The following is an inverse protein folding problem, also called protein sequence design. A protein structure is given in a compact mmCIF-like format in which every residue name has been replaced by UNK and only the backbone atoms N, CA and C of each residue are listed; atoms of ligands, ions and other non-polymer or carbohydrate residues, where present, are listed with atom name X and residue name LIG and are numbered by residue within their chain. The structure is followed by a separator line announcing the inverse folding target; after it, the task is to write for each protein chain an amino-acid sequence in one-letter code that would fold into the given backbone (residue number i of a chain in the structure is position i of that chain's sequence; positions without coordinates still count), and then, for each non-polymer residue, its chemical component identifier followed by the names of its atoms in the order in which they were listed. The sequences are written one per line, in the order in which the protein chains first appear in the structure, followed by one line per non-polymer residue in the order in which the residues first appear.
data_IF_187098892278
#
_entry.id   IF_187098892278
#
_cell.length_a   1.000
_cell.length_b   1.000
_cell.length_c   1.000
_cell.angle_alpha   90.00
_cell.angle_beta   90.00
_cell.angle_gamma   90.00
#
_symmetry.space_group_name_H-M   'P 1'
#
loop_
_entity.id
_entity.type
_entity.pdbx_description
1 polymer ?
#
# COMPACT_ATOMS: atom_id res chain seq x y z
N UNK A 1 -12.58 23.59 17.89
CA UNK A 1 -13.63 23.09 18.02
C UNK A 1 -14.08 24.00 19.31
N UNK A 2 -13.53 24.04 20.42
CA UNK A 2 -13.97 24.33 22.26
C UNK A 2 -13.97 26.36 21.91
N UNK A 3 -13.53 26.76 21.33
CA UNK A 3 -13.47 28.37 21.37
C UNK A 3 -14.45 28.81 20.75
N UNK A 4 -15.44 27.63 19.58
CA UNK A 4 -16.84 27.88 18.88
C UNK A 4 -17.64 27.24 19.82
N UNK A 5 -17.39 27.02 21.39
CA UNK A 5 -18.69 26.18 22.14
C UNK A 5 -19.25 25.14 21.40
N UNK A 6 -18.19 24.07 20.19
CA UNK A 6 -18.50 22.84 19.23
C UNK A 6 -18.58 22.01 20.79
N UNK A 7 -19.91 20.63 20.87
CA UNK A 7 -19.87 19.51 21.95
C UNK A 7 -20.19 18.69 20.97
N UNK A 8 -19.54 17.37 21.70
CA UNK A 8 -19.67 16.19 20.84
C UNK A 8 -21.21 15.92 20.51
N UNK A 9 -21.10 15.19 19.50
CA UNK A 9 -23.01 15.01 18.61
C UNK A 9 -23.00 16.11 18.10
N UNK A 10 -22.40 17.49 18.07
CA UNK A 10 -23.09 18.44 16.98
C UNK A 10 -22.75 18.01 15.62
N UNK A 11 -22.96 18.64 14.44
CA UNK A 11 -23.21 18.67 12.90
C UNK A 11 -22.79 19.06 12.83
N UNK A 12 -21.41 19.45 11.62
CA UNK A 12 -21.42 20.61 10.71
C UNK A 12 -21.83 20.53 9.57
N UNK A 13 -22.94 20.81 9.09
CA UNK A 13 -23.88 20.73 8.01
C UNK A 13 -23.53 21.36 7.08
N UNK A 14 -23.03 22.92 6.94
CA UNK A 14 -22.25 23.38 5.62
C UNK A 14 -21.16 24.44 6.26
N UNK A 15 -20.39 24.30 5.19
CA UNK A 15 -19.45 25.64 5.31
C UNK A 15 -19.74 26.66 3.86
N UNK A 16 -19.92 28.04 4.51
CA UNK A 16 -20.06 29.19 2.93
C UNK A 16 -21.27 28.91 2.65
N UNK A 17 -22.58 28.11 2.94
CA UNK A 17 -23.61 27.71 2.37
C UNK A 17 -23.17 26.76 1.31
N UNK A 18 -22.25 25.40 1.46
CA UNK A 18 -21.99 24.44 0.77
C UNK A 18 -21.95 23.26 1.86
N UNK A 19 -22.76 22.30 1.05
CA UNK A 19 -23.10 21.17 2.17
C UNK A 19 -22.04 20.02 2.11
N UNK A 20 -21.55 20.20 3.73
CA UNK A 20 -20.59 19.35 3.50
C UNK A 20 -20.86 18.11 4.28
N UNK A 21 -20.36 17.30 2.96
CA UNK A 21 -20.84 15.60 2.60
C UNK A 21 -19.68 14.73 3.06
N UNK A 22 -18.26 15.18 2.85
CA UNK A 22 -17.41 13.90 3.70
C UNK A 22 -16.07 15.06 3.79
N UNK A 23 -14.93 14.51 4.37
CA UNK A 23 -13.58 14.88 3.99
C UNK A 23 -13.05 16.24 3.63
N UNK A 24 -14.00 16.09 2.52
CA UNK A 24 -12.63 16.70 1.14
C UNK A 24 -13.46 17.94 0.79
N UNK A 25 -15.07 18.10 1.30
CA UNK A 25 -15.65 19.02 1.33
C UNK A 25 -15.51 20.06 2.28
N UNK A 26 -15.24 19.73 3.23
CA UNK A 26 -14.48 19.99 4.66
C UNK A 26 -13.33 20.13 4.44
N UNK A 27 -12.18 19.90 4.24
CA UNK A 27 -10.81 20.17 3.27
C UNK A 27 -11.10 21.70 2.43
N UNK A 28 -11.93 21.51 1.55
CA UNK A 28 -11.79 22.37 0.57
C UNK A 28 -12.42 23.62 0.64
N UNK A 29 -13.47 23.60 1.63
CA UNK A 29 -13.96 24.69 1.86
C UNK A 29 -13.57 25.54 3.39
N UNK A 30 -12.71 24.43 3.72
CA UNK A 30 -11.84 25.37 5.48
C UNK A 30 -10.74 26.12 4.42
N UNK A 31 -9.83 25.92 3.51
CA UNK A 31 -9.42 26.57 2.70
C UNK A 31 -10.11 28.63 2.48
N UNK A 32 -10.59 28.89 3.44
CA UNK A 32 -10.28 30.16 3.17
C UNK A 32 -10.12 31.21 4.69
N UNK A 33 -10.14 32.42 4.71
CA UNK A 33 -9.66 33.41 5.83
C UNK A 33 -10.97 33.72 6.94
N UNK A 34 -11.98 33.72 6.04
CA UNK A 34 -13.38 34.01 7.10
C UNK A 34 -14.75 32.96 6.40
N UNK A 35 -14.86 32.15 7.26
CA UNK A 35 -15.56 30.84 6.74
C UNK A 35 -17.04 30.85 7.66
N UNK A 36 -18.21 30.41 7.27
CA UNK A 36 -19.12 31.13 8.07
C UNK A 36 -20.06 29.16 8.32
N UNK A 37 -20.15 28.91 9.51
CA UNK A 37 -20.42 27.32 9.68
C UNK A 37 -21.72 27.25 10.16
N UNK A 38 -22.55 26.41 9.62
CA UNK A 38 -23.69 25.76 9.86
C UNK A 38 -23.80 24.50 10.33
N UNK A 39 -23.92 24.78 12.07
CA UNK A 39 -24.02 23.87 12.84
C UNK A 39 -25.07 23.24 13.22
N UNK A 40 -25.63 21.70 13.35
CA UNK A 40 -27.21 21.15 14.40
C UNK A 40 -26.01 20.82 15.08
N UNK A 41 -26.66 21.69 16.41
CA UNK A 41 -26.57 20.84 17.78
C UNK A 41 -27.09 19.65 18.31
N UNK A 42 -26.75 19.24 19.28
CA UNK A 42 -27.26 17.79 19.38
C UNK A 42 -28.57 17.89 19.96
N UNK A 43 -29.25 19.13 20.20
CA UNK A 43 -30.93 19.43 20.60
C UNK A 43 -31.34 19.57 19.79
N UNK A 44 -30.76 19.88 18.34
CA UNK A 44 -31.49 20.18 17.00
C UNK A 44 -31.35 21.43 16.91
N UNK A 45 -31.14 23.08 17.25
CA UNK A 45 -30.81 24.32 17.60
C UNK A 45 -29.58 23.62 16.32
N UNK A 46 -30.31 25.45 15.38
CA UNK A 46 -28.96 25.34 14.35
C UNK A 46 -28.67 26.75 14.10
N UNK A 47 -27.06 26.73 14.42
CA UNK A 47 -26.15 27.89 14.64
C UNK A 47 -25.59 28.06 13.82
N UNK A 48 -25.36 29.58 13.14
CA UNK A 48 -24.58 30.11 12.25
C UNK A 48 -23.19 30.69 13.25
N UNK A 49 -22.03 30.63 13.11
CA UNK A 49 -20.85 30.61 13.12
C UNK A 49 -20.22 31.60 12.28
N UNK A 50 -19.69 32.48 12.16
CA UNK A 50 -18.77 33.27 11.26
C UNK A 50 -17.27 33.19 11.96
N UNK A 51 -16.05 32.83 11.42
CA UNK A 51 -14.89 32.31 12.43
C UNK A 51 -14.41 33.35 10.99
N UNK A 52 -12.82 33.71 11.79
CA UNK A 52 -12.37 34.60 11.10
C UNK A 52 -10.68 33.82 11.27
N UNK A 53 -9.91 33.32 10.50
CA UNK A 53 -9.09 32.54 10.84
C UNK A 53 -7.59 32.91 9.90
N UNK A 54 -6.56 32.06 10.07
CA UNK A 54 -5.41 32.55 8.52
C UNK A 54 -5.99 31.12 7.65
N UNK A 55 -5.66 31.70 6.61
CA UNK A 55 -5.58 30.70 5.34
C UNK A 55 -5.94 28.91 5.65
N UNK A 56 -4.69 28.32 6.33
CA UNK A 56 -4.08 27.39 6.52
C UNK A 56 -4.07 26.61 8.23
N UNK A 57 -5.25 27.84 8.75
CA UNK A 57 -5.75 27.07 10.33
C UNK A 57 -6.42 26.42 10.52
N UNK A 58 -6.27 25.38 11.20
CA UNK A 58 -7.60 24.12 11.73
C UNK A 58 -8.65 24.73 12.91
N UNK A 59 -9.58 24.64 11.99
CA UNK A 59 -10.90 24.64 13.56
C UNK A 59 -10.42 23.52 15.11
N UNK A 60 -9.82 22.91 14.95
CA UNK A 60 -9.53 21.64 16.18
C UNK A 60 -10.80 21.22 16.14
N UNK A 61 -11.64 20.79 15.12
CA UNK A 61 -12.81 19.79 14.84
C UNK A 61 -12.43 18.53 14.92
N UNK A 62 -12.78 17.58 15.80
CA UNK A 62 -12.56 15.88 15.82
C UNK A 62 -14.00 15.35 15.61
N UNK A 63 -13.97 14.87 14.10
CA UNK A 63 -15.00 13.95 13.55
C UNK A 63 -14.95 12.06 14.17
N UNK A 64 -16.27 11.81 14.19
CA UNK A 64 -16.73 10.64 14.34
C UNK A 64 -15.53 9.60 13.90
N UNK A 65 -15.34 9.84 12.59
CA UNK A 65 -14.52 8.69 11.63
C UNK A 65 -13.88 9.83 10.76
N UNK A 66 -12.56 8.93 10.11
CA UNK A 66 -11.69 10.49 9.69
C UNK A 66 -12.02 10.40 7.98
N UNK A 67 -13.11 9.92 7.93
CA UNK A 67 -13.84 10.04 5.80
C UNK A 67 -15.31 11.21 6.24
N UNK A 68 -15.83 11.03 7.59
CA UNK A 68 -17.03 12.04 7.84
C UNK A 68 -18.27 11.01 7.27
N UNK A 69 -18.16 9.95 6.61
CA UNK A 69 -19.16 9.38 6.10
C UNK A 69 -19.17 8.07 6.21
N UNK A 70 -19.84 6.60 5.55
CA UNK A 70 -19.55 5.77 5.72
C UNK A 70 -18.25 5.14 4.63
N UNK A 71 -17.62 3.91 5.01
CA UNK A 71 -17.03 3.47 3.88
C UNK A 71 -17.74 3.19 2.87
N UNK A 72 -17.37 3.13 1.54
CA UNK A 72 -18.16 2.82 0.22
C UNK A 72 -17.44 1.21 -0.26
N UNK A 73 -17.89 0.10 0.08
CA UNK A 73 -17.44 -0.88 -0.19
C UNK A 73 -17.59 -1.02 -1.82
N UNK A 74 -16.79 -2.03 -1.83
CA UNK A 74 -16.39 -2.61 -3.97
C UNK A 74 -17.99 -3.00 -4.21
N UNK A 75 -18.82 -2.69 -5.35
CA UNK A 75 -19.55 -3.38 -6.39
C UNK A 75 -18.88 -4.77 -7.22
N UNK A 76 -17.57 -4.89 -7.07
CA UNK A 76 -17.16 -5.74 -8.27
C UNK A 76 -16.96 -6.96 -7.77
N UNK A 77 -17.14 -8.00 -8.80
CA UNK A 77 -16.24 -9.32 -8.78
C UNK A 77 -15.59 -9.69 -9.45
N UNK A 78 -14.27 -9.21 -9.08
CA UNK A 78 -13.11 -9.55 -10.03
C UNK A 78 -12.57 -10.71 -9.84
N UNK A 79 -12.53 -11.16 -11.19
CA UNK A 79 -11.71 -13.19 -10.95
C UNK A 79 -10.79 -13.04 -10.59
N UNK A 80 -10.15 -11.63 -10.08
CA UNK A 80 -8.65 -12.15 -9.27
C UNK A 80 -8.90 -11.18 -8.11
N UNK A 81 -9.88 -11.19 -7.05
CA UNK A 81 -9.99 -10.59 -6.32
C UNK A 81 -9.67 -11.13 -5.20
N UNK A 82 -8.48 -10.83 -3.98
CA UNK A 82 -7.54 -11.27 -2.95
C UNK A 82 -8.73 -11.84 -1.92
N UNK A 83 -9.45 -10.69 -1.96
CA UNK A 83 -10.69 -10.96 -0.55
C UNK A 83 -11.68 -12.36 -0.86
N UNK A 84 -11.51 -12.33 -2.46
CA UNK A 84 -12.89 -13.53 -2.32
C UNK A 84 -11.59 -15.08 -2.45
N UNK A 85 -10.83 -15.01 -1.70
CA UNK A 85 -9.76 -15.96 -1.88
C UNK A 85 -9.34 -15.88 0.08
N UNK A 86 -9.91 -15.65 1.01
CA UNK A 86 -9.69 -15.60 1.83
C UNK A 86 -10.70 -16.45 2.55
N UNK A 87 -9.75 -17.33 3.62
CA UNK A 87 -10.64 -17.88 4.27
C UNK A 87 -11.55 -17.93 5.50
N UNK A 88 -12.58 -18.36 5.40
CA UNK A 88 -13.90 -18.00 6.24
C UNK A 88 -13.26 -18.18 7.82
N UNK A 89 -14.25 -17.19 8.14
CA UNK A 89 -13.70 -17.36 9.80
C UNK A 89 -12.45 -16.67 10.66
N UNK A 90 -12.05 -15.51 9.72
CA UNK A 90 -11.02 -14.64 9.73
C UNK A 90 -11.87 -13.38 10.79
N UNK A 91 -11.49 -12.42 11.28
CA UNK A 91 -12.09 -10.95 11.47
C UNK A 91 -13.00 -10.12 10.59
N UNK A 92 -14.01 -9.73 10.43
CA UNK A 92 -14.31 -9.04 9.89
C UNK A 92 -13.83 -7.96 8.89
N UNK A 93 -12.90 -7.34 9.09
CA UNK A 93 -12.33 -6.31 8.49
C UNK A 93 -11.57 -6.50 7.77
N UNK A 94 -10.93 -7.86 7.40
CA UNK A 94 -10.26 -8.71 6.25
C UNK A 94 -11.34 -9.04 4.88
N UNK A 95 -12.98 -8.66 5.57
CA UNK A 95 -13.50 -9.35 4.40
C UNK A 95 -14.09 -7.90 3.41
N UNK A 96 -13.53 -6.66 4.19
CA UNK A 96 -13.94 -5.36 3.49
C UNK A 96 -13.46 -5.36 1.92
N UNK A 97 -14.20 -5.28 0.94
CA UNK A 97 -13.72 -4.63 -0.26
C UNK A 97 -13.76 -3.42 -0.72
N UNK A 98 -12.25 -2.81 -0.63
CA UNK A 98 -12.41 -1.56 -0.76
C UNK A 98 -12.44 -1.26 -1.63
N UNK A 99 -12.99 -0.06 -2.56
CA UNK A 99 -13.29 0.91 -3.67
C UNK A 99 -13.69 1.74 -3.56
N UNK A 100 -13.50 2.76 -2.39
CA UNK A 100 -13.63 4.29 -2.31
C UNK A 100 -12.67 5.23 -2.27
N UNK A 101 -12.91 6.21 -3.35
CA UNK A 101 -12.11 6.72 -4.16
C UNK A 101 -11.80 8.04 -2.90
N UNK A 102 -12.39 8.00 -1.70
CA UNK A 102 -11.62 9.01 -0.92
C UNK A 102 -10.08 8.35 -0.44
N UNK A 103 -9.79 7.15 -0.46
CA UNK A 103 -9.07 6.45 0.15
C UNK A 103 -7.88 6.30 -0.45
N UNK A 104 -8.41 6.58 -2.07
CA UNK A 104 -7.05 6.28 -2.85
C UNK A 104 -5.96 8.03 -2.48
N UNK A 105 -6.87 8.76 -2.52
CA UNK A 105 -6.06 10.37 -2.10
C UNK A 105 -5.61 10.32 -0.44
N UNK A 106 -6.23 9.52 0.09
CA UNK A 106 -5.99 9.74 1.76
C UNK A 106 -4.84 8.30 2.60
N UNK A 107 -4.94 7.48 1.72
CA UNK A 107 -4.04 6.57 1.53
C UNK A 107 -3.40 5.46 0.65
N UNK A 108 -3.63 5.92 -0.69
CA UNK A 108 -2.21 5.41 -1.87
C UNK A 108 -3.32 4.44 -2.19
N UNK A 109 -4.53 3.91 -2.00
CA UNK A 109 -5.57 2.71 -2.36
C UNK A 109 -5.74 3.08 -3.96
N UNK A 110 -6.06 1.72 -4.58
CA UNK A 110 -6.34 1.67 -6.05
C UNK A 110 -7.79 1.58 -6.20
N UNK A 111 -8.32 2.65 -7.20
CA UNK A 111 -9.47 2.19 -7.25
C UNK A 111 -10.41 1.78 -8.69
N UNK A 112 -11.44 1.22 -8.72
CA UNK A 112 -11.66 1.19 -10.39
C UNK A 112 -12.62 1.46 -10.95
N UNK A 113 -12.66 2.48 -10.43
CA UNK A 113 -13.64 3.92 -10.69
C UNK A 113 -14.94 3.47 -11.30
N UNK A 114 -15.37 2.35 -10.78
CA UNK A 114 -16.91 1.77 -11.28
C UNK A 114 -17.87 1.98 -9.87
N UNK A 115 -16.93 2.27 -8.77
CA UNK A 115 -18.07 3.20 -8.12
C UNK A 115 -18.40 4.18 -7.90
N UNK A 116 -17.38 5.10 -8.98
CA UNK A 116 -17.76 6.81 -8.54
C UNK A 116 -18.29 7.14 -9.44
N UNK A 117 -19.11 8.40 -8.86
CA UNK A 117 -20.58 8.83 -9.77
C UNK A 117 -20.11 9.71 -11.01
N UNK A 118 -20.12 10.77 -11.48
CA UNK A 118 -20.46 11.65 -12.36
C UNK A 118 -20.28 12.75 -11.34
N UNK A 119 -20.77 13.10 -10.56
CA UNK A 119 -20.82 13.73 -8.94
C UNK A 119 -19.26 13.73 -8.58
N UNK A 120 -18.79 12.23 -7.56
CA UNK A 120 -17.59 12.07 -7.69
C UNK A 120 -16.85 12.93 -8.73
N UNK A 121 -16.45 12.20 -9.72
CA UNK A 121 -15.41 12.53 -10.92
C UNK A 121 -15.64 14.38 -10.80
N UNK A 122 -16.29 14.66 -10.81
CA UNK A 122 -16.67 16.24 -11.39
C UNK A 122 -15.59 17.20 -9.55
N UNK A 123 -16.16 16.58 -8.54
CA UNK A 123 -15.71 16.77 -7.17
C UNK A 123 -14.31 16.96 -7.41
N UNK A 124 -13.32 15.38 -7.98
CA UNK A 124 -12.14 15.59 -8.15
C UNK A 124 -11.62 16.52 -8.88
N UNK A 125 -12.32 17.10 -10.06
CA UNK A 125 -12.16 17.76 -10.82
C UNK A 125 -11.80 19.22 -10.27
N UNK A 126 -12.98 19.86 -9.77
CA UNK A 126 -13.35 20.70 -9.13
C UNK A 126 -12.24 21.55 -7.93
N UNK A 127 -12.23 20.22 -7.09
CA UNK A 127 -11.31 20.31 -5.81
C UNK A 127 -9.50 20.00 -6.32
N UNK A 128 -8.76 19.86 -7.31
CA UNK A 128 -7.93 19.20 -8.02
C UNK A 128 -7.24 18.05 -7.43
N UNK A 129 -7.85 17.09 -6.63
CA UNK A 129 -7.39 15.76 -5.68
C UNK A 129 -6.83 15.34 -7.31
N UNK A 130 -5.08 15.01 -6.27
CA UNK A 130 -4.16 14.43 -6.86
C UNK A 130 -2.71 13.88 -6.33
N UNK A 131 -2.82 12.81 -6.37
CA UNK A 131 -2.76 11.98 -7.60
C UNK A 131 -4.44 10.95 -7.12
N UNK A 132 -4.32 10.40 -8.25
CA UNK A 132 -5.48 9.39 -7.65
C UNK A 132 -4.63 8.40 -8.86
N UNK A 133 -5.33 7.18 -7.83
CA UNK A 133 -4.25 5.71 -8.45
C UNK A 133 -5.45 4.91 -9.09
N UNK A 134 -5.66 4.20 -9.78
CA UNK A 134 -6.47 3.21 -10.80
C UNK A 134 -5.91 1.87 -11.33
N UNK A 135 -6.70 1.00 -10.58
CA UNK A 135 -6.82 -0.22 -11.04
C UNK A 135 -7.26 -0.44 -12.39
N UNK A 136 -6.75 -0.33 -13.19
CA UNK A 136 -6.75 -0.44 -14.95
C UNK A 136 -7.26 -2.05 -15.22
N UNK A 137 -6.34 -2.94 -15.44
CA UNK A 137 -6.61 -4.30 -15.44
C UNK A 137 -6.30 -4.78 -16.69
N UNK A 138 -7.52 -3.97 -17.22
CA UNK A 138 -7.58 -3.65 -19.23
C UNK A 138 -7.60 -2.44 -19.79
N UNK A 139 -7.33 -2.24 -20.72
CA UNK A 139 -7.80 -0.89 -21.78
C UNK A 139 -8.89 -1.32 -22.84
N UNK A 140 -8.93 -3.00 -22.44
CA UNK A 140 -10.01 -3.72 -23.54
C UNK A 140 -11.79 -3.72 -22.72
N UNK A 141 -12.47 -2.85 -23.42
CA UNK A 141 -13.71 -2.29 -22.58
C UNK A 141 -14.31 -3.82 -21.86
N UNK A 142 -14.61 -5.11 -23.09
CA UNK A 142 -15.16 -6.13 -22.94
C UNK A 142 -14.39 -6.42 -21.87
N UNK A 143 -12.88 -6.68 -22.26
CA UNK A 143 -12.37 -8.00 -21.12
C UNK A 143 -12.21 -6.79 -19.72
N UNK A 144 -12.55 -5.96 -19.86
CA UNK A 144 -12.43 -4.85 -18.56
C UNK A 144 -13.84 -5.61 -17.38
N UNK A 145 -14.85 -5.63 -18.14
CA UNK A 145 -16.02 -6.20 -17.91
C UNK A 145 -15.95 -7.52 -17.58
N UNK A 146 -15.13 -8.55 -18.15
CA UNK A 146 -15.11 -9.82 -17.84
C UNK A 146 -13.97 -10.30 -16.25
N UNK A 147 -12.99 -9.76 -17.02
CA UNK A 147 -12.19 -9.27 -15.46
C UNK A 147 -12.71 -8.78 -14.01
N UNK A 148 -13.57 -7.73 -14.05
CA UNK A 148 -14.13 -7.41 -12.69
C UNK A 148 -16.13 -7.73 -13.01
N UNK A 149 -16.19 -8.95 -13.88
CA UNK A 149 -17.12 -9.16 -13.23
C UNK A 149 -18.21 -8.31 -12.85
N UNK A 150 -18.48 -6.85 -13.75
CA UNK A 150 -19.22 -5.58 -13.77
C UNK A 150 -19.76 -5.24 -15.21
N UNK A 151 -20.78 -5.38 -15.74
CA UNK A 151 -21.30 -4.79 -16.83
C UNK A 151 -20.97 -3.11 -17.35
N UNK A 152 -20.70 -2.25 -16.27
CA UNK A 152 -20.09 -0.88 -16.49
C UNK A 152 -18.36 -0.53 -16.09
N UNK A 153 -17.65 -1.95 -16.24
CA UNK A 153 -16.53 -1.48 -15.92
C UNK A 153 -15.66 -1.16 -17.08
N UNK A 154 -16.03 -1.49 -18.49
CA UNK A 154 -15.51 -0.97 -19.75
C UNK A 154 -16.11 0.58 -19.86
N UNK A 155 -17.27 1.08 -19.60
CA UNK A 155 -17.39 2.60 -19.55
C UNK A 155 -17.13 3.37 -18.42
N UNK A 156 -16.81 3.00 -17.27
CA UNK A 156 -15.75 3.63 -16.25
C UNK A 156 -14.45 3.72 -16.62
N UNK A 157 -13.99 3.41 -18.07
CA UNK A 157 -12.35 3.58 -18.07
C UNK A 157 -12.73 5.33 -19.20
N UNK A 158 -13.69 5.92 -19.17
CA UNK A 158 -14.53 7.24 -19.95
C UNK A 158 -13.82 8.09 -18.96
N UNK A 159 -14.15 7.68 -17.75
CA UNK A 159 -13.51 8.57 -16.32
C UNK A 159 -12.37 9.12 -16.61
N UNK A 160 -11.43 8.04 -17.19
CA UNK A 160 -9.91 8.27 -17.33
C UNK A 160 -9.99 9.17 -18.33
N UNK A 161 -10.70 9.94 -19.28
CA UNK A 161 -10.62 10.16 -20.06
C UNK A 161 -10.96 12.01 -19.80
N UNK A 162 -11.83 12.06 -19.20
CA UNK A 162 -11.95 13.19 -17.93
C UNK A 162 -10.99 13.37 -16.91
N UNK A 163 -10.27 13.21 -16.09
CA UNK A 163 -9.26 13.23 -15.27
C UNK A 163 -8.13 13.41 -16.06
N UNK A 164 -7.34 12.74 -17.33
CA UNK A 164 -7.03 13.23 -18.06
C UNK A 164 -7.05 14.65 -18.60
N UNK A 165 -8.02 15.20 -19.29
CA UNK A 165 -8.68 16.60 -19.81
C UNK A 165 -7.86 17.42 -18.87
N UNK A 166 -8.34 17.02 -17.38
CA UNK A 166 -9.06 17.93 -16.45
C UNK A 166 -7.14 18.22 -15.41
N UNK A 167 -5.76 17.35 -16.43
CA UNK A 167 -4.45 17.45 -15.83
C UNK A 167 -4.74 16.51 -14.44
N UNK A 168 -5.87 15.98 -14.16
CA UNK A 168 -5.18 15.21 -12.59
C UNK A 168 -4.57 13.85 -12.91
N UNK A 169 -3.78 14.20 -12.23
CA UNK A 169 -2.23 13.22 -12.13
C UNK A 169 -2.60 11.55 -11.69
N UNK A 170 -2.76 10.29 -12.10
CA UNK A 170 -2.77 9.32 -12.15
C UNK A 170 -1.47 8.34 -11.97
N UNK A 171 -1.91 7.49 -11.24
CA UNK A 171 -1.14 5.95 -11.21
C UNK A 171 -2.03 4.90 -11.57
N UNK A 172 -1.01 4.43 -12.64
CA UNK A 172 -2.36 2.85 -12.95
C UNK A 172 -1.27 1.24 -12.37
N UNK A 173 -2.13 0.44 -12.23
CA UNK A 173 -2.30 -0.60 -11.90
C UNK A 173 -2.77 -1.52 -12.96
N UNK A 174 -2.14 -2.86 -13.49
CA UNK A 174 -2.35 -4.05 -13.91
C UNK A 174 -2.46 -5.16 -13.33
N UNK A 175 -3.19 -5.94 -13.10
CA UNK A 175 -3.01 -7.13 -11.77
C UNK A 175 -3.23 -8.05 -13.41
N UNK A 176 -2.11 -9.03 -13.79
CA UNK A 176 -1.71 -9.37 -14.52
C UNK A 176 -2.26 -11.17 -14.25
N UNK A 177 -3.08 -12.01 -15.35
CA UNK A 177 -3.94 -12.78 -15.06
C UNK A 177 -3.34 -13.55 -16.14
N UNK A 178 -2.71 -14.82 -16.30
CA UNK A 178 -2.26 -15.76 -16.99
C UNK A 178 -3.63 -16.22 -17.97
N UNK A 179 -3.37 -16.04 -19.33
CA UNK A 179 -4.50 -16.70 -19.81
C UNK A 179 -5.91 -15.92 -19.94
N UNK A 180 -5.38 -14.40 -19.37
CA UNK A 180 -7.28 -13.54 -19.44
C UNK A 180 -6.56 -12.74 -20.10
N UNK A 181 -5.62 -11.29 -19.27
CA UNK A 181 -5.47 -10.65 -20.08
C UNK A 181 -3.88 -10.43 -20.51
N UNK A 182 -3.31 -11.18 -20.15
CA UNK A 182 -1.82 -11.11 -20.74
C UNK A 182 -1.74 -11.04 -22.11
N UNK A 183 -2.62 -11.67 -23.20
CA UNK A 183 -2.01 -11.68 -24.45
C UNK A 183 -2.74 -10.41 -24.74
N UNK A 184 -3.31 -9.38 -23.76
CA UNK A 184 -3.80 -8.00 -24.28
C UNK A 184 -3.03 -6.91 -23.44
N UNK A 185 -1.76 -7.42 -22.78
CA UNK A 185 -0.88 -6.85 -22.27
C UNK A 185 -0.40 -5.09 -23.26
N UNK A 186 0.33 -5.79 -24.15
CA UNK A 186 0.88 -4.99 -25.07
C UNK A 186 -0.17 -3.60 -25.76
N UNK A 187 -1.71 -4.23 -26.09
CA UNK A 187 -2.69 -3.28 -26.21
C UNK A 187 -3.03 -2.26 -24.42
N UNK A 188 -3.06 -2.90 -24.09
CA UNK A 188 -3.15 -1.99 -22.77
C UNK A 188 -2.18 -1.19 -22.27
N UNK A 189 -1.20 -1.46 -22.62
CA UNK A 189 -0.10 -0.69 -22.44
C UNK A 189 0.14 0.94 -23.44
N UNK A 190 0.01 0.25 -24.67
CA UNK A 190 0.63 1.35 -25.98
C UNK A 190 -1.47 2.29 -25.17
N UNK A 191 -2.35 1.79 -24.85
CA UNK A 191 -3.34 2.82 -25.09
C UNK A 191 -2.95 3.74 -23.38
N UNK A 192 -2.65 2.87 -22.35
CA UNK A 192 -2.20 3.73 -21.23
C UNK A 192 -1.13 4.70 -21.95
N UNK A 193 0.00 4.57 -22.42
CA UNK A 193 0.85 5.38 -23.00
C UNK A 193 0.43 6.82 -23.24
N UNK A 194 -0.72 6.95 -24.14
CA UNK A 194 -1.51 7.92 -24.81
C UNK A 194 -2.23 9.30 -23.52
N UNK A 195 -1.62 9.11 -22.20
CA UNK A 195 -2.27 9.39 -21.06
C UNK A 195 -0.96 10.12 -20.37
N UNK A 196 0.03 9.67 -20.80
CA UNK A 196 1.63 9.88 -20.28
C UNK A 196 1.59 12.27 -20.82
N UNK A 197 2.17 12.41 -19.43
CA UNK A 197 2.74 12.10 -18.34
C UNK A 197 1.72 12.50 -17.21
N UNK A 198 0.53 13.04 -17.76
CA UNK A 198 -0.58 12.89 -16.89
C UNK A 198 -0.83 11.74 -15.71
N UNK A 199 -1.27 10.59 -16.63
CA UNK A 199 -1.03 8.96 -16.01
C UNK A 199 0.78 9.04 -15.74
N UNK A 200 1.30 9.36 -14.13
CA UNK A 200 2.65 9.22 -13.76
C UNK A 200 3.31 8.18 -14.12
N UNK A 201 2.64 6.99 -14.29
CA UNK A 201 3.41 5.45 -13.79
C UNK A 201 2.26 4.64 -13.85
N UNK A 202 2.86 2.97 -13.80
CA UNK A 202 1.76 2.22 -14.34
C UNK A 202 2.80 0.71 -13.95
N UNK A 203 1.77 0.05 -12.47
CA UNK A 203 2.90 -1.23 -12.27
C UNK A 203 1.90 -2.51 -12.91
N UNK A 204 2.70 -2.91 -13.15
CA UNK A 204 2.21 -4.53 -13.47
C UNK A 204 2.50 -5.70 -12.75
N UNK A 205 1.49 -6.38 -12.16
CA UNK A 205 1.72 -7.54 -10.72
C UNK A 205 1.09 -8.39 -11.02
N UNK A 206 1.40 -9.60 -10.61
CA UNK A 206 1.29 -10.76 -11.05
C UNK A 206 -0.05 -11.31 -9.93
N UNK A 207 -1.07 -11.99 -10.59
CA UNK A 207 -2.24 -12.26 -9.14
C UNK A 207 -1.64 -13.35 -8.22
N UNK A 208 -1.88 -12.86 -7.61
CA UNK A 208 -1.54 -14.03 -5.81
C UNK A 208 -2.66 -14.92 -6.07
N UNK A 209 -2.25 -15.97 -5.69
CA UNK A 209 -2.96 -17.26 -6.23
C UNK A 209 -3.15 -18.00 -4.37
N UNK A 210 -4.40 -18.37 -3.76
CA UNK A 210 -4.51 -18.96 -2.60
C UNK A 210 -4.92 -20.54 -2.48
N UNK A 211 -5.02 -21.14 -2.10
CA UNK A 211 -5.22 -22.53 -1.68
C UNK A 211 -6.98 -22.42 -1.47
N UNK A 212 -7.35 -20.74 -1.02
CA UNK A 212 -8.83 -21.33 -0.61
C UNK A 212 -9.63 -20.74 -2.41
N UNK A 213 -8.92 -20.98 -3.27
CA UNK A 213 -9.96 -20.83 -4.81
C UNK A 213 -11.24 -21.69 -4.99
N UNK A 214 -11.51 -22.74 -4.45
CA UNK A 214 -12.38 -23.51 -4.56
C UNK A 214 -14.04 -22.84 -5.10
N UNK A 215 -14.36 -22.86 -6.00
CA UNK A 215 -15.22 -22.71 -6.75
C UNK A 215 -15.52 -21.36 -7.07
N UNK A 216 -13.86 -20.52 -7.36
CA UNK A 216 -14.02 -19.41 -8.21
C UNK A 216 -13.46 -19.54 -9.72
N UNK A 217 -13.18 -18.46 -10.61
CA UNK A 217 -13.11 -18.06 -11.38
C UNK A 217 -11.55 -19.30 -11.79
N UNK A 218 -11.03 -20.31 -12.54
CA UNK A 218 -9.99 -20.74 -12.58
C UNK A 218 -8.87 -19.96 -13.40
N UNK A 219 -7.68 -19.59 -12.25
CA UNK A 219 -6.16 -18.88 -12.72
C UNK A 219 -5.22 -19.88 -12.50
N UNK A 220 -4.62 -19.61 -13.35
CA UNK A 220 -3.06 -20.37 -13.45
C UNK A 220 -2.31 -19.51 -13.09
N UNK A 221 -1.07 -19.84 -12.37
CA UNK A 221 0.65 -19.06 -11.96
C UNK A 221 1.02 -18.86 -13.49
N UNK A 222 1.84 -17.79 -12.79
CA UNK A 222 2.86 -17.71 -14.11
C UNK A 222 4.25 -18.77 -13.97
N UNK A 223 4.95 -19.55 -15.51
CA UNK A 223 6.19 -19.54 -14.83
C UNK A 223 7.36 -18.54 -15.31
N UNK A 224 8.21 -19.42 -14.97
CA UNK A 224 10.04 -18.73 -15.12
C UNK A 224 9.71 -17.87 -16.30
N UNK A 225 9.40 -18.51 -17.73
CA UNK A 225 9.23 -18.04 -18.97
C UNK A 225 8.16 -17.00 -19.57
N UNK A 226 7.59 -17.26 -18.82
CA UNK A 226 5.93 -16.03 -19.31
C UNK A 226 6.47 -14.87 -18.37
N UNK A 227 7.19 -15.16 -16.97
CA UNK A 227 7.96 -13.58 -16.54
C UNK A 227 8.65 -13.25 -17.50
N UNK A 228 9.79 -13.94 -17.82
CA UNK A 228 10.50 -13.47 -18.92
C UNK A 228 9.93 -12.42 -20.11
N UNK A 229 9.13 -13.32 -20.81
CA UNK A 229 8.33 -12.91 -21.90
C UNK A 229 7.32 -11.38 -21.42
N UNK A 230 6.88 -11.16 -19.71
CA UNK A 230 5.97 -10.27 -19.59
C UNK A 230 7.23 -8.61 -19.36
N UNK A 231 8.73 -8.75 -19.04
CA UNK A 231 9.75 -8.40 -18.57
C UNK A 231 10.10 -7.61 -20.00
N UNK A 232 10.25 -8.57 -21.05
CA UNK A 232 10.38 -8.22 -22.77
C UNK A 232 9.72 -7.15 -22.66
N UNK A 233 8.07 -7.23 -22.98
CA UNK A 233 7.46 -6.08 -22.69
C UNK A 233 7.32 -5.20 -22.53
N UNK A 234 7.69 -4.62 -21.24
CA UNK A 234 7.89 -3.92 -19.95
C UNK A 234 8.85 -3.47 -20.54
N UNK A 235 10.09 -3.94 -20.47
CA UNK A 235 11.61 -3.29 -20.45
C UNK A 235 11.34 -2.26 -22.23
N UNK A 236 10.39 -3.42 -23.16
CA UNK A 236 10.53 -2.41 -24.21
C UNK A 236 9.77 -1.06 -24.25
N UNK A 237 8.63 -1.04 -23.58
CA UNK A 237 7.58 0.01 -23.14
C UNK A 237 8.20 0.96 -22.70
N UNK A 238 9.14 0.53 -21.12
CA UNK A 238 10.10 1.42 -20.43
C UNK A 238 11.14 2.16 -21.95
N UNK A 239 11.52 1.87 -22.45
CA UNK A 239 12.57 2.47 -23.66
C UNK A 239 11.69 3.39 -24.75
N UNK A 240 10.63 2.71 -25.05
CA UNK A 240 9.56 3.94 -25.73
C UNK A 240 9.47 5.11 -25.08
N UNK A 241 8.84 5.10 -23.71
CA UNK A 241 8.85 5.87 -22.58
C UNK A 241 9.89 7.20 -22.47
N UNK A 242 10.82 6.28 -22.40
CA UNK A 242 12.03 6.94 -22.07
C UNK A 242 12.37 7.86 -22.49
N UNK A 243 12.40 7.72 -24.15
CA UNK A 243 13.29 8.16 -25.16
C UNK A 243 11.97 9.57 -25.53
N UNK A 244 10.80 9.20 -25.35
CA UNK A 244 9.81 10.44 -25.31
C UNK A 244 9.68 10.90 -24.71
N UNK A 245 9.59 10.68 -23.14
CA UNK A 245 9.53 12.02 -21.72
C UNK A 245 10.18 11.87 -20.73
N UNK A 246 11.43 11.11 -20.54
CA UNK A 246 12.43 10.91 -20.06
C UNK A 246 11.88 10.28 -18.69
N UNK A 247 10.83 9.53 -18.81
CA UNK A 247 10.81 8.12 -17.58
C UNK A 247 10.16 6.80 -18.35
N UNK A 248 10.32 6.29 -17.09
CA UNK A 248 9.56 4.89 -17.74
C UNK A 248 8.65 4.36 -17.87
N UNK A 249 7.95 4.78 -16.67
CA UNK A 249 6.53 4.90 -16.92
C UNK A 249 6.01 3.63 -16.44
N UNK A 250 6.35 2.63 -17.41
CA UNK A 250 6.07 1.08 -17.10
C UNK A 250 6.48 0.38 -16.36
N UNK A 251 6.44 -0.47 -15.23
CA UNK A 251 7.09 -0.64 -13.78
C UNK A 251 6.46 -2.43 -13.45
N UNK A 252 7.32 -3.02 -13.68
CA UNK A 252 7.23 -4.31 -13.20
C UNK A 252 7.50 -4.74 -11.48
N UNK A 253 6.85 -4.96 -10.62
CA UNK A 253 6.71 -5.84 -10.03
C UNK A 253 8.02 -6.64 -9.51
N UNK A 254 8.64 -6.46 -8.13
CA UNK A 254 9.83 -7.28 -7.90
C UNK A 254 9.57 -8.80 -8.51
N UNK A 255 8.43 -8.96 -8.09
CA UNK A 255 8.33 -10.54 -8.13
C UNK A 255 8.60 -10.90 -9.51
N UNK A 256 7.97 -10.34 -10.44
CA UNK A 256 8.58 -10.52 -11.93
C UNK A 256 10.00 -11.09 -11.77
N UNK A 257 10.56 -9.87 -11.58
CA UNK A 257 12.28 -10.49 -11.84
C UNK A 257 12.70 -11.26 -10.71
N UNK A 258 12.07 -11.85 -9.55
CA UNK A 258 12.54 -13.02 -9.06
C UNK A 258 12.12 -14.39 -9.85
N UNK A 259 10.84 -14.37 -10.18
CA UNK A 259 9.93 -15.40 -11.05
C UNK A 259 11.19 -15.38 -12.19
N UNK A 260 11.70 -14.43 -13.11
CA UNK A 260 12.33 -14.57 -14.07
C UNK A 260 13.53 -14.98 -13.70
N UNK A 261 14.52 -15.21 -12.73
CA UNK A 261 15.35 -15.26 -12.52
C UNK A 261 16.24 -14.39 -12.91
N UNK A 262 16.09 -13.12 -12.91
CA UNK A 262 16.60 -12.03 -13.38
C UNK A 262 16.88 -10.93 -12.22
N UNK A 263 17.84 -10.15 -12.09
CA UNK A 263 18.26 -8.82 -11.61
C UNK A 263 17.35 -7.86 -11.51
N UNK A 264 17.37 -7.21 -10.47
CA UNK A 264 16.95 -6.17 -9.96
C UNK A 264 17.47 -5.05 -10.86
N UNK A 265 16.42 -4.15 -11.39
CA UNK A 265 17.03 -3.27 -12.23
C UNK A 265 17.71 -2.28 -11.38
N UNK A 266 18.42 -0.91 -11.83
CA UNK A 266 19.30 -0.29 -10.91
C UNK A 266 18.03 1.04 -10.51
N UNK A 267 18.61 2.06 -9.38
CA UNK A 267 17.99 2.93 -8.86
C UNK A 267 16.95 3.59 -9.60
N UNK A 268 17.73 4.48 -10.74
CA UNK A 268 17.72 5.50 -12.09
C UNK A 268 16.13 4.82 -12.69
N UNK A 269 16.02 3.32 -12.55
CA UNK A 269 14.97 3.08 -13.46
C UNK A 269 13.45 3.04 -12.85
N UNK A 270 13.95 3.39 -11.63
CA UNK A 270 12.49 3.24 -10.93
C UNK A 270 11.47 4.74 -10.77
N UNK A 271 12.14 5.58 -11.52
CA UNK A 271 11.53 6.88 -11.37
C UNK A 271 11.05 7.84 -10.46
N UNK A 272 12.06 7.47 -9.44
CA UNK A 272 11.48 8.03 -7.50
C UNK A 272 10.59 7.05 -7.33
N UNK A 273 10.85 5.54 -7.52
CA UNK A 273 9.78 4.83 -6.44
C UNK A 273 8.32 4.70 -6.58
N UNK A 274 7.70 5.47 -7.62
CA UNK A 274 6.06 5.89 -7.27
C UNK A 274 5.01 4.95 -6.91
N UNK A 275 5.61 3.39 -7.51
CA UNK A 275 4.89 2.26 -7.12
C UNK A 275 5.50 1.44 -6.18
N UNK A 276 6.04 1.61 -4.64
CA UNK A 276 6.29 1.11 -3.87
C UNK A 276 5.50 -0.01 -3.26
N UNK A 277 3.71 0.99 -3.12
CA UNK A 277 3.00 -0.23 -2.73
C UNK A 277 2.51 -1.67 -3.35
N UNK A 278 3.36 -0.97 -4.79
CA UNK A 278 2.53 -2.54 -5.69
C UNK A 278 3.75 -3.23 -5.89
N UNK A 279 4.97 -3.19 -4.52
CA UNK A 279 6.14 -4.08 -4.63
C UNK A 279 6.90 -3.79 -5.96
N UNK A 280 7.03 -2.86 -6.33
CA UNK A 280 7.94 -2.26 -7.14
C UNK A 280 8.86 -1.71 -6.75
N UNK A 281 10.15 -1.88 -6.66
CA UNK A 281 11.85 -1.48 -6.40
C UNK A 281 11.55 -1.62 -5.36
N UNK A 282 10.81 -2.41 -4.34
CA UNK A 282 11.38 -1.81 -2.69
C UNK A 282 12.24 -2.94 -1.95
N UNK A 283 12.80 -3.76 -2.84
CA UNK A 283 13.74 -4.71 -2.78
C UNK A 283 15.15 -4.18 -3.11
N UNK A 284 15.11 -3.09 -4.01
CA UNK A 284 15.85 -2.30 -4.58
C UNK A 284 16.46 -1.59 -3.33
N UNK A 285 15.61 -0.44 -2.95
CA UNK A 285 15.22 0.30 -2.33
C UNK A 285 16.34 0.28 -0.92
N UNK A 286 15.18 -0.97 -0.37
CA UNK A 286 16.15 -1.60 0.84
C UNK A 286 17.58 -1.80 0.87
N UNK A 287 17.73 -2.70 0.07
CA UNK A 287 19.25 -2.38 -0.24
C UNK A 287 19.96 -1.32 -0.32
N UNK A 288 20.02 -0.10 -1.05
CA UNK A 288 20.58 0.63 -1.03
C UNK A 288 20.39 1.50 0.09
N UNK A 289 19.81 1.57 0.43
CA UNK A 289 19.21 2.02 1.91
C UNK A 289 20.20 1.57 3.17
N UNK A 290 20.30 -0.06 3.42
CA UNK A 290 21.10 -0.64 3.92
C UNK A 290 22.36 -0.20 3.75
N UNK A 291 23.29 0.07 2.15
CA UNK A 291 24.27 0.52 2.42
C UNK A 291 24.63 1.84 2.94
N UNK A 292 23.63 2.37 2.27
CA UNK A 292 23.86 3.88 3.04
C UNK A 292 24.06 3.90 4.55
N UNK A 293 23.02 3.43 5.17
CA UNK A 293 23.28 3.00 6.70
C UNK A 293 24.06 2.39 7.40
N UNK A 294 24.55 1.64 6.83
CA UNK A 294 25.97 1.21 7.45
C UNK A 294 27.33 1.99 6.99
N UNK A 295 27.40 2.57 5.42
CA UNK A 295 28.52 3.87 5.89
C UNK A 295 28.50 4.64 6.81
N UNK A 296 27.48 5.36 6.73
CA UNK A 296 27.33 6.17 7.80
C UNK A 296 27.36 5.85 9.60
N UNK A 297 27.65 4.73 9.97
CA UNK A 297 28.19 4.05 11.27
C UNK A 297 29.46 3.70 11.19
N UNK A 298 30.04 3.91 12.58
CA UNK A 298 31.16 3.24 12.60
C UNK A 298 31.08 1.49 12.99
N UNK A 299 32.16 0.50 12.67
CA UNK A 299 32.23 -0.83 12.76
C UNK A 299 32.67 -0.80 14.22
N UNK A 300 32.20 -2.21 14.84
CA UNK A 300 33.27 -2.39 15.75
C UNK A 300 32.60 -3.77 15.94
N UNK A 301 33.37 -4.13 16.98
CA UNK A 301 33.80 -6.21 17.64
C UNK A 301 32.73 -6.28 18.07
N UNK A 302 31.76 -6.17 18.19
CA UNK A 302 30.66 -6.69 18.61
C UNK A 302 29.79 -7.89 18.12
N UNK A 303 29.79 -8.80 19.11
CA UNK A 303 29.29 -10.41 19.22
C UNK A 303 27.83 -10.62 19.67
N UNK A 304 26.85 -10.55 17.92
CA UNK A 304 25.79 -10.63 18.33
C UNK A 304 25.07 -11.68 17.19
N UNK A 305 24.04 -12.42 17.74
CA UNK A 305 23.62 -13.64 16.65
C UNK A 305 22.22 -13.31 16.12
N UNK A 306 21.92 -12.75 15.21
CA UNK A 306 20.36 -12.84 14.73
C UNK A 306 19.80 -13.65 13.40
N UNK A 307 18.63 -13.58 14.27
CA UNK A 307 17.34 -14.85 13.03
C UNK A 307 16.44 -13.70 12.26
N UNK A 308 16.55 -13.70 11.28
CA UNK A 308 15.19 -12.51 10.57
C UNK A 308 14.75 -14.02 9.78
N UNK A 309 13.04 -13.29 10.32
CA UNK A 309 12.09 -14.25 10.11
C UNK A 309 11.67 -13.43 8.86
N UNK A 310 11.02 -13.94 7.38
CA UNK A 310 10.74 -13.32 6.13
C UNK A 310 10.22 -14.33 4.93
N UNK A 311 8.87 -13.57 4.25
CA UNK A 311 8.51 -14.40 3.58
C UNK A 311 9.40 -15.19 2.40
N UNK A 312 9.48 -16.20 1.75
CA UNK A 312 10.47 -16.56 0.84
C UNK A 312 11.21 -15.60 -0.42
N UNK A 313 10.06 -14.66 -1.27
CA UNK A 313 10.41 -13.61 -1.74
C UNK A 313 11.44 -12.73 -1.63
N UNK A 314 11.32 -12.64 -0.50
CA UNK A 314 12.23 -11.68 0.13
C UNK A 314 13.43 -11.98 1.05
N UNK A 315 13.60 -13.08 1.11
CA UNK A 315 14.92 -13.73 2.00
C UNK A 315 15.82 -13.92 1.43
N UNK A 316 15.97 -14.22 0.29
CA UNK A 316 17.71 -14.00 -0.64
C UNK A 316 18.23 -12.53 -0.12
N UNK A 317 17.42 -11.81 -0.87
CA UNK A 317 17.88 -10.46 -0.65
C UNK A 317 17.70 -9.31 0.61
N UNK A 318 16.82 -10.01 1.78
CA UNK A 318 17.07 -9.72 3.21
C UNK A 318 18.94 -10.78 3.83
N UNK A 319 19.05 -11.23 3.56
CA UNK A 319 20.23 -11.92 3.72
C UNK A 319 21.55 -11.88 2.96
N UNK A 320 21.16 -11.01 1.21
CA UNK A 320 22.38 -9.73 0.88
C UNK A 320 22.38 -8.78 1.56
N UNK A 321 21.14 -7.76 2.58
CA UNK A 321 21.93 -6.98 3.77
C UNK A 321 22.22 -7.31 4.27
N UNK A 322 21.72 -8.48 5.16
CA UNK A 322 22.70 -8.70 6.33
C UNK A 322 24.40 -9.28 6.10
N UNK A 323 24.76 -9.52 4.69
CA UNK A 323 25.75 -9.66 4.28
C UNK A 323 26.43 -8.23 4.36
N UNK A 324 25.99 -7.54 3.93
CA UNK A 324 27.04 -6.45 3.53
C UNK A 324 26.72 -5.64 5.21
N UNK A 325 25.69 -5.68 6.23
CA UNK A 325 25.74 -5.18 7.72
C UNK A 325 27.30 -6.39 8.04
N UNK A 326 27.38 -7.38 7.86
CA UNK A 326 28.10 -8.57 8.32
C UNK A 326 29.70 -7.68 7.83
N UNK A 327 29.93 -7.19 6.47
CA UNK A 327 31.31 -6.64 6.54
C UNK A 327 31.49 -5.95 7.20
N UNK A 328 30.90 -5.00 7.52
CA UNK A 328 31.47 -4.02 8.65
C UNK A 328 31.17 -3.82 10.57
N UNK A 329 31.10 -5.43 10.78
CA UNK A 329 30.23 -6.33 11.76
C UNK A 329 30.53 -7.20 11.74
N UNK A 330 31.78 -7.49 11.82
CA UNK A 330 32.78 -9.36 11.34
C UNK A 330 32.25 -10.10 12.07
N UNK A 331 31.93 -10.49 13.22
CA UNK A 331 31.60 -10.85 14.66
C UNK A 331 30.08 -10.50 14.64
N UNK A 332 28.61 -10.23 13.70
CA UNK A 332 27.73 -10.51 13.65
C UNK A 332 27.71 -12.13 13.11
N UNK A 333 26.84 -12.90 13.50
CA UNK A 333 26.35 -14.08 12.55
C UNK A 333 25.09 -13.91 12.63
N UNK A 334 24.48 -13.95 11.43
CA UNK A 334 23.05 -14.02 10.78
C UNK A 334 22.25 -15.09 10.21
N UNK A 335 21.17 -15.68 10.30
CA UNK A 335 20.44 -16.50 9.62
C UNK A 335 18.98 -15.72 9.27
N UNK A 336 18.71 -16.08 8.04
CA UNK A 336 17.56 -15.54 7.25
C UNK A 336 16.72 -17.07 7.09
N UNK A 337 16.00 -16.67 7.75
CA UNK A 337 14.77 -18.19 7.41
C UNK A 337 12.85 -17.96 6.47
N UNK A 338 13.82 -17.94 5.98
CA UNK A 338 12.31 -18.10 4.43
C UNK A 338 11.16 -18.85 4.68
N UNK A 339 10.33 -18.25 5.59
CA UNK A 339 9.03 -18.83 6.03
C UNK A 339 8.36 -18.93 4.89
N UNK A 340 7.63 -20.40 5.08
CA UNK A 340 6.67 -20.92 4.15
C UNK A 340 5.14 -20.60 4.32
N UNK A 341 4.47 -20.22 3.66
CA UNK A 341 2.82 -19.88 3.86
C UNK A 341 2.12 -21.32 3.71
N UNK A 342 2.23 -21.82 5.18
CA UNK A 342 0.95 -23.02 5.03
C UNK A 342 -0.19 -22.13 4.99
N UNK A 343 -0.50 -21.15 5.84
CA UNK A 343 -1.86 -20.65 5.42
C UNK A 343 -3.05 -20.37 4.93
N UNK A 344 -1.69 -19.58 3.69
CA UNK A 344 -2.88 -19.35 2.42
C UNK A 344 -2.55 -20.10 1.23
N UNK A 345 -1.27 -20.97 1.49
CA UNK A 345 -0.55 -21.95 0.22
C UNK A 345 0.70 -21.33 -0.01
N UNK A 346 1.46 -22.37 -0.59
CA UNK A 346 2.64 -22.06 -1.03
C UNK A 346 3.06 -21.15 -2.18
N UNK A 347 1.72 -20.97 -2.79
CA UNK A 347 2.03 -19.87 -4.12
C UNK A 347 2.33 -18.78 -3.24
N UNK A 348 2.02 -18.32 -1.97
CA UNK A 348 1.85 -16.71 -1.68
C UNK A 348 3.27 -16.89 -1.17
N UNK A 349 4.60 -15.84 -1.44
CA UNK A 349 5.91 -16.17 -1.25
C UNK A 349 5.98 -14.45 -0.71
N UNK A 350 4.90 -13.52 -0.50
CA UNK A 350 5.35 -12.31 0.34
C UNK A 350 5.48 -12.50 1.53
N UNK A 351 5.97 -11.57 2.32
CA UNK A 351 6.44 -11.45 3.44
C UNK A 351 4.95 -10.97 4.31
N UNK A 352 4.38 -9.94 3.92
CA UNK A 352 2.92 -9.60 4.49
C UNK A 352 2.05 -9.82 4.36
N UNK A 353 1.71 -11.47 3.70
CA UNK A 353 0.69 -12.36 4.25
C UNK A 353 1.04 -13.76 5.04
N UNK A 354 2.40 -13.69 5.61
CA UNK A 354 2.60 -14.88 6.57
C UNK A 354 1.96 -14.71 8.02
N UNK A 355 1.56 -15.54 8.54
CA UNK A 355 0.83 -15.67 9.73
C UNK A 355 1.55 -16.19 11.05
N UNK A 356 0.96 -15.44 12.41
CA UNK A 356 1.68 -15.78 13.30
C UNK A 356 1.54 -17.48 13.63
N UNK A 357 0.52 -18.59 13.06
CA UNK A 357 0.99 -19.76 13.20
C UNK A 357 2.06 -19.96 12.36
N UNK A 358 2.14 -19.58 10.75
CA UNK A 358 3.10 -20.04 10.21
C UNK A 358 4.43 -19.88 10.71
N UNK A 359 4.74 -18.53 11.36
CA UNK A 359 6.01 -18.66 12.21
C UNK A 359 6.09 -19.38 13.14
N UNK A 360 4.69 -19.75 14.11
CA UNK A 360 5.46 -20.49 15.23
C UNK A 360 5.58 -22.23 15.32
N UNK A 361 4.80 -22.88 13.89
CA UNK A 361 4.97 -23.86 13.52
C UNK A 361 6.52 -23.75 12.93
N UNK A 362 7.29 -22.85 12.21
CA UNK A 362 8.31 -23.11 11.61
C UNK A 362 10.03 -22.44 12.24
N UNK A 363 9.45 -22.12 12.97
CA UNK A 363 10.77 -21.67 14.47
C UNK A 363 10.43 -21.88 15.60
N UNK A 364 9.89 -22.90 15.85
CA UNK A 364 9.81 -23.66 17.23
C UNK A 364 10.84 -24.56 17.10
N UNK A 365 11.33 -24.96 18.50
CA UNK A 365 12.63 -25.94 18.34
C UNK A 365 14.17 -25.34 17.81
N UNK A 366 13.65 -24.48 16.68
CA UNK A 366 15.06 -23.96 16.37
C UNK A 366 15.99 -23.00 17.47
N UNK A 367 17.56 -23.34 17.01
CA UNK A 367 17.90 -22.35 17.84
C UNK A 367 17.97 -21.12 16.90
N UNK A 368 17.31 -19.99 17.37
CA UNK A 368 16.84 -18.62 17.09
C UNK A 368 18.28 -18.00 17.74
N UNK A 369 18.78 -17.03 16.93
CA UNK A 369 19.68 -15.91 17.42
C UNK A 369 19.55 -15.41 19.09
N UNK A 370 20.30 -14.31 19.54
CA UNK A 370 20.08 -13.04 20.21
C UNK A 370 18.82 -12.48 19.99
N UNK A 371 18.54 -12.18 19.06
CA UNK A 371 17.08 -11.34 18.43
C UNK A 371 16.95 -12.46 17.39
N UNK A 372 15.43 -11.92 17.23
CA UNK A 372 14.31 -12.73 15.73
C UNK A 372 13.71 -11.06 15.47
N UNK A 373 13.74 -10.99 14.17
CA UNK A 373 13.62 -9.64 13.57
C UNK A 373 12.47 -10.63 12.97
N UNK A 374 11.16 -9.71 12.55
CA UNK A 374 10.07 -9.93 11.82
C UNK A 374 9.84 -8.52 11.01
N UNK A 375 9.34 -8.24 9.98
CA UNK A 375 8.85 -7.12 8.79
C UNK A 375 7.54 -6.70 9.37
N UNK A 376 7.23 -5.54 9.62
CA UNK A 376 5.48 -4.99 10.45
C UNK A 376 4.83 -5.13 9.19
N UNK A 377 5.30 -5.29 7.84
CA UNK A 377 3.89 -5.72 7.22
C UNK A 377 3.36 -7.05 7.55
N UNK A 378 4.16 -7.91 8.07
CA UNK A 378 3.38 -9.05 8.46
C UNK A 378 1.93 -8.76 9.60
N UNK A 379 1.99 -7.76 9.97
CA UNK A 379 1.47 -7.28 11.11
C UNK A 379 0.39 -6.09 10.40
N UNK A 380 -0.95 -6.31 11.20
CA UNK A 380 -1.84 -5.32 10.58
C UNK A 380 -1.36 -3.67 11.12
N UNK A 381 -1.87 -2.77 10.01
CA UNK A 381 -1.08 -1.49 10.34
C UNK A 381 -1.64 -0.67 11.89
N UNK A 382 -0.44 -0.50 12.11
CA UNK A 382 -0.94 0.14 14.09
C UNK A 382 -0.91 -0.78 15.10
N UNK A 383 -1.19 -1.86 14.54
CA UNK A 383 -1.64 -2.95 15.80
C UNK A 383 -0.15 -4.35 16.03
N UNK A 384 -0.27 -4.76 16.58
CA UNK A 384 0.42 -5.82 17.15
C UNK A 384 0.23 -7.10 16.72
N UNK A 385 -0.92 -7.19 15.62
CA UNK A 385 -1.37 -8.21 15.67
C UNK A 385 -1.34 -9.21 13.75
N UNK A 386 -1.43 -10.25 14.39
CA UNK A 386 -1.16 -10.81 12.59
C UNK A 386 -2.65 -11.34 11.91
N UNK A 387 -2.60 -11.90 10.64
CA UNK A 387 -4.16 -11.76 10.02
C UNK A 387 -4.72 -12.35 10.68
N UNK A 388 -3.85 -13.90 11.36
CA UNK A 388 -4.60 -15.05 11.90
C UNK A 388 -5.15 -14.93 13.54
N UNK A 389 -5.24 -13.22 13.57
CA UNK A 389 -5.40 -12.91 15.32
C UNK A 389 -4.39 -12.98 16.26
N UNK A 390 -3.44 -14.24 16.15
CA UNK A 390 -1.85 -14.42 17.04
C UNK A 390 -1.37 -12.76 16.96
N UNK A 391 -1.14 -12.39 18.67
CA UNK A 391 -0.23 -11.37 18.62
C UNK A 391 1.01 -11.31 18.68
N UNK A 392 2.28 -10.35 18.84
CA UNK A 392 3.51 -10.68 18.62
C UNK A 392 3.91 -11.30 20.13
N UNK A 393 2.97 -10.28 21.45
CA UNK A 393 3.13 -11.10 23.03
C UNK A 393 3.04 -13.12 22.81
N UNK A 394 2.05 -13.52 21.97
CA UNK A 394 1.64 -14.65 21.86
C UNK A 394 3.03 -15.64 21.19
N UNK A 395 3.25 -14.84 20.31
CA UNK A 395 4.73 -15.47 19.36
C UNK A 395 5.62 -15.65 20.03
N UNK A 396 6.14 -14.52 20.91
CA UNK A 396 7.33 -14.40 21.84
C UNK A 396 7.22 -15.44 22.85
N UNK A 397 6.48 -15.40 23.49
CA UNK A 397 6.09 -16.15 24.89
C UNK A 397 6.13 -17.65 23.80
N UNK A 398 5.29 -18.33 23.06
CA UNK A 398 5.97 -19.67 22.04
C UNK A 398 6.98 -19.74 21.60
N UNK A 399 7.38 -18.74 21.30
CA UNK A 399 9.16 -18.68 21.05
C UNK A 399 9.92 -19.13 22.12
N UNK A 400 9.48 -18.75 22.85
CA UNK A 400 10.66 -18.09 24.19
C UNK A 400 11.90 -16.94 23.89
N UNK A 401 10.97 -16.44 22.94
CA UNK A 401 12.32 -15.11 22.21
C UNK A 401 11.49 -13.79 22.18
N UNK A 402 12.37 -12.57 22.33
CA UNK A 402 11.89 -11.45 22.08
C UNK A 402 11.49 -11.27 20.57
N UNK A 403 10.57 -11.00 20.38
CA UNK A 403 10.33 -10.44 19.02
C UNK A 403 10.87 -8.70 18.28
N UNK A 404 11.70 -8.64 17.37
CA UNK A 404 11.95 -7.20 16.80
C UNK A 404 11.14 -6.69 15.89
N UNK A 405 10.24 -6.10 15.66
CA UNK A 405 9.89 -5.48 14.55
C UNK A 405 10.32 -4.65 13.72
N UNK A 406 10.54 -4.96 12.30
CA UNK A 406 11.12 -4.01 11.62
C UNK A 406 10.57 -3.21 10.47
N UNK A 407 10.56 -1.56 10.69
CA UNK A 407 9.74 -1.38 9.66
C UNK A 407 10.94 -0.99 8.42
N UNK A 408 10.13 -0.71 7.06
CA UNK A 408 10.28 -0.85 5.64
C UNK A 408 11.39 -0.29 5.59
N UNK A 409 11.98 0.72 5.81
CA UNK A 409 13.07 1.44 5.97
C UNK A 409 14.97 0.41 5.91
N UNK A 410 15.42 0.43 4.90
CA UNK A 410 16.81 0.18 5.40
C UNK A 410 17.79 0.60 6.47
N UNK A 411 17.45 1.72 6.86
CA UNK A 411 18.47 2.21 8.20
C UNK A 411 17.43 1.59 9.09
N UNK A 412 16.06 1.61 9.42
CA UNK A 412 15.28 0.63 10.38
C UNK A 412 15.83 -0.81 10.32
N UNK A 413 16.14 -1.86 9.34
CA UNK A 413 16.57 -2.92 9.16
C UNK A 413 17.92 -2.77 10.14
N UNK A 414 18.61 -2.38 9.68
CA UNK A 414 20.32 -1.91 10.16
C UNK A 414 20.08 -0.96 11.81
N UNK A 415 19.26 -0.58 12.49
CA UNK A 415 19.21 -0.43 13.65
C UNK A 415 18.62 -1.06 14.53
N UNK A 416 17.36 -2.02 13.78
CA UNK A 416 17.02 -3.55 15.02
C UNK A 416 18.26 -4.25 14.83
N UNK A 417 18.92 -4.55 14.18
CA UNK A 417 19.90 -5.23 13.86
C UNK A 417 20.85 -5.14 15.35
N UNK A 418 21.54 -3.19 15.20
CA UNK A 418 22.33 -2.77 15.92
C UNK A 418 22.21 -2.38 17.37
N UNK A 419 21.08 -2.02 17.50
CA UNK A 419 20.54 -0.67 18.64
C UNK A 419 18.86 -1.16 18.59
N UNK A 420 18.19 -2.55 19.05
CA UNK A 420 17.13 -2.37 19.14
C UNK A 420 16.17 -2.02 20.26
N UNK A 421 16.96 -1.19 21.50
CA UNK A 421 16.27 -0.18 22.25
C UNK A 421 16.20 1.18 21.74
N UNK A 422 16.85 1.79 20.70
CA UNK A 422 17.19 3.22 20.07
C UNK A 422 15.80 2.98 18.71
N UNK A 423 16.00 1.54 18.47
CA UNK A 423 14.99 1.49 17.27
C UNK A 423 13.12 1.15 17.62
N UNK A 424 13.04 0.74 18.77
CA UNK A 424 12.05 0.82 19.33
C UNK A 424 11.33 2.05 20.16
N UNK A 425 12.03 3.05 20.32
CA UNK A 425 11.57 4.38 20.55
C UNK A 425 11.59 4.99 19.85
N UNK A 426 12.79 5.25 18.32
CA UNK A 426 12.02 5.34 17.45
C UNK A 426 10.89 5.18 16.19
N UNK A 427 10.35 4.33 16.34
CA UNK A 427 9.01 3.32 16.39
C UNK A 427 7.70 3.90 17.14
N UNK A 428 8.23 3.81 18.50
CA UNK A 428 6.95 4.90 19.02
C UNK A 428 7.03 5.97 18.92
N UNK A 429 7.97 6.73 18.88
CA UNK A 429 8.14 8.16 18.11
C UNK A 429 7.26 8.49 16.84
N UNK A 430 7.67 8.19 15.92
CA UNK A 430 6.64 8.05 14.52
C UNK A 430 5.70 7.28 14.16
N UNK A 431 5.82 6.25 15.79
CA UNK A 431 3.81 6.07 15.67
C UNK A 431 2.89 7.60 16.61
N UNK A 432 3.55 7.64 17.40
CA UNK A 432 3.37 9.48 18.00
C UNK A 432 3.33 10.46 17.21
N UNK A 433 4.22 10.36 16.51
CA UNK A 433 4.15 11.89 15.34
C UNK A 433 3.05 11.66 14.07
N UNK A 434 2.91 10.34 13.93
CA UNK A 434 1.99 9.50 12.88
C UNK A 434 0.44 9.93 13.26
N UNK A 435 0.50 9.80 14.96
CA UNK A 435 -0.71 9.48 15.94
C UNK A 435 -1.05 11.05 15.86
N UNK A 436 0.05 11.89 16.20
CA UNK A 436 -0.26 13.64 16.03
C UNK A 436 -0.43 13.96 14.79
N UNK A 437 0.35 13.50 14.06
CA UNK A 437 -0.16 14.08 12.66
C UNK A 437 -1.58 13.37 12.08
N UNK A 438 -1.81 12.04 12.48
CA UNK A 438 -3.40 11.45 11.94
C UNK A 438 -4.03 12.71 13.42
N UNK A 439 -3.79 12.72 14.11
CA UNK A 439 -4.21 13.84 15.35
C UNK A 439 -4.31 15.29 14.60
N UNK A 440 -3.28 15.90 14.25
CA UNK A 440 -3.31 16.95 13.44
C UNK A 440 -3.88 16.80 11.63
N UNK A 441 -4.89 15.88 11.58
CA UNK A 441 -5.58 14.96 10.46
C UNK A 441 -6.24 14.38 10.91
N UNK A 442 -6.99 14.62 12.21
CA UNK A 442 -8.17 13.82 12.33
C UNK A 442 -8.66 15.50 13.19
N UNK A 443 -8.63 16.31 12.19
CA UNK A 443 -9.89 17.38 12.77
C UNK A 443 -10.51 17.42 11.28
#
# INVERSE_FOLDING_TARGET
GEELELEPGDILAEINHQLVEDVFDYRYLMNDEYIELLIEKANGELWELEVEKDYDEDLGIEFENGLMDDYRSCSNHCIFCFIDQMPKGMRDTLYFKDDDSRLSFLQGNYVTLTNMSQEDIERVIKYHLSPINVSFQAMNPQLRCKMLHNRFAGDALKKVDQLYEAGITMNGQIVLCKGVNDGELEYSLQKMSEYAPVLQSVSVVPVGLTKFRKGLYPLEPFTKEDAKAVLEQIHRWQKIMYERYGIHFIHASDEWYILAGEELPEEDRYDGYLQLENGVGMLRLLGAEVRQAVVERDGDDRKLSVTVATGRLAAPYIAGCMDVIREKYPNITSEVIAIKNNFFGEKITVSGLITGQDLIEQLSGRKLGDRLLIPCNMLRSGEDVFLDDITITELSEKLGKEIIVVDPGGADLVSAVLDPVEHKKQIRRQMYEQTSSCNSGKA
#
